data_IF_033967801526
#
_entry.id   IF_033967801526
#
_cell.length_a   1.000
_cell.length_b   1.000
_cell.length_c   1.000
_cell.angle_alpha   90.00
_cell.angle_beta   90.00
_cell.angle_gamma   90.00
#
_symmetry.space_group_name_H-M   'P 1'
#
loop_
_entity.id
_entity.type
_entity.pdbx_description
1 polymer ?
#
# COMPACT_ATOMS: atom_id res chain seq x y z
N UNK A 1 -27.35 -9.09 -10.32
CA UNK A 1 -26.61 -8.99 -8.84
C UNK A 1 -27.02 -7.28 -9.45
N UNK A 2 -26.74 -6.24 -8.35
CA UNK A 2 -26.16 -4.81 -8.64
C UNK A 2 -24.85 -4.78 -8.36
N UNK A 3 -23.40 -4.19 -9.45
CA UNK A 3 -22.61 -3.60 -8.79
C UNK A 3 -22.53 -2.15 -8.79
N UNK A 4 -22.11 -1.45 -7.44
CA UNK A 4 -21.83 -0.13 -7.14
C UNK A 4 -20.90 0.59 -6.69
N UNK A 5 -20.38 1.54 -7.61
CA UNK A 5 -19.22 2.29 -6.95
C UNK A 5 -19.36 3.32 -6.66
N UNK A 6 -19.10 3.68 -5.19
CA UNK A 6 -18.97 5.37 -4.95
C UNK A 6 -17.67 5.91 -4.90
N UNK A 7 -17.41 6.97 -5.52
CA UNK A 7 -16.28 7.78 -5.61
C UNK A 7 -16.11 9.19 -5.28
N UNK A 8 -15.68 9.41 -4.15
CA UNK A 8 -15.52 10.76 -3.37
C UNK A 8 -14.46 11.41 -4.45
N UNK A 9 -15.82 12.55 -5.00
CA UNK A 9 -15.28 13.52 -6.08
C UNK A 9 -13.92 13.55 -6.03
N UNK A 10 -12.86 13.95 -6.91
CA UNK A 10 -11.68 14.57 -6.98
C UNK A 10 -12.17 16.28 -7.81
N UNK A 11 -11.06 16.89 -7.05
CA UNK A 11 -11.36 18.66 -7.42
C UNK A 11 -12.30 19.23 -6.82
N UNK A 12 -11.70 19.98 -5.39
CA UNK A 12 -12.46 21.39 -4.93
C UNK A 12 -13.67 21.60 -4.41
N UNK A 13 -14.68 20.22 -4.50
CA UNK A 13 -15.75 20.53 -4.07
C UNK A 13 -15.73 19.76 -2.88
N UNK A 14 -16.13 20.10 -1.87
CA UNK A 14 -15.78 19.79 -0.72
C UNK A 14 -16.78 18.77 -0.28
N UNK A 15 -18.35 18.86 -0.44
CA UNK A 15 -19.10 18.35 -0.47
C UNK A 15 -20.17 17.65 -1.39
N UNK A 16 -18.92 16.77 -2.40
CA UNK A 16 -19.84 15.98 -3.87
C UNK A 16 -19.54 14.58 -3.53
N UNK A 17 -20.55 13.57 -3.17
CA UNK A 17 -20.05 11.90 -3.87
C UNK A 17 -20.48 11.99 -5.31
N UNK A 18 -20.05 11.12 -6.02
CA UNK A 18 -20.14 10.69 -7.00
C UNK A 18 -20.72 8.99 -7.19
N UNK A 19 -22.04 9.07 -7.13
CA UNK A 19 -22.57 7.13 -7.21
C UNK A 19 -22.62 6.73 -8.74
N UNK A 20 -22.22 5.47 -8.95
CA UNK A 20 -22.01 4.88 -10.07
C UNK A 20 -22.73 3.96 -9.75
N UNK A 21 -24.03 3.55 -10.41
CA UNK A 21 -24.36 1.83 -9.97
C UNK A 21 -24.47 1.37 -11.91
N UNK A 22 -24.24 -0.39 -11.86
CA UNK A 22 -24.60 -1.53 -12.72
C UNK A 22 -25.21 -1.90 -12.16
N UNK A 23 -26.32 -2.35 -13.33
CA UNK A 23 -26.86 -3.83 -13.37
C UNK A 23 -26.39 -4.85 -14.11
N UNK A 24 -26.40 -5.91 -13.76
CA UNK A 24 -25.82 -7.23 -14.62
C UNK A 24 -25.85 -7.59 -15.23
N UNK A 25 -27.33 -7.59 -15.71
CA UNK A 25 -28.10 -7.85 -16.49
C UNK A 25 -28.22 -6.86 -17.60
N UNK A 26 -27.93 -6.00 -17.53
CA UNK A 26 -27.69 -4.43 -18.18
C UNK A 26 -28.92 -3.80 -18.62
N UNK A 27 -30.44 -4.01 -18.30
CA UNK A 27 -31.38 -3.36 -17.79
C UNK A 27 -31.67 -1.94 -18.16
N UNK A 28 -31.75 -1.52 -19.12
CA UNK A 28 -32.04 -0.07 -19.52
C UNK A 28 -33.37 0.23 -18.76
N UNK A 29 -33.90 2.05 -18.58
CA UNK A 29 -34.75 2.13 -17.99
C UNK A 29 -35.33 2.19 -16.27
N UNK A 30 -34.50 1.32 -15.45
CA UNK A 30 -34.45 0.70 -14.11
C UNK A 30 -34.06 1.64 -13.64
N UNK A 31 -35.09 1.59 -12.94
CA UNK A 31 -35.22 3.07 -11.37
C UNK A 31 -34.07 2.12 -10.19
N UNK A 32 -33.01 3.06 -9.91
CA UNK A 32 -32.32 2.29 -8.76
C UNK A 32 -32.64 3.81 -7.81
N UNK A 33 -32.08 2.93 -6.92
CA UNK A 33 -32.31 4.31 -5.32
C UNK A 33 -30.70 4.16 -4.60
N UNK A 34 -30.17 5.12 -4.40
CA UNK A 34 -28.65 5.32 -3.86
C UNK A 34 -29.58 6.56 -2.29
N UNK A 35 -29.18 5.52 -1.12
CA UNK A 35 -29.56 6.00 0.15
C UNK A 35 -28.46 6.28 1.11
N UNK A 36 -27.81 7.11 1.57
CA UNK A 36 -27.01 7.41 2.53
C UNK A 36 -27.93 8.30 3.82
N UNK A 37 -28.72 7.60 4.98
CA UNK A 37 -29.56 8.58 5.76
C UNK A 37 -28.70 8.85 6.80
N UNK A 38 -27.90 8.76 7.18
CA UNK A 38 -26.15 9.98 8.03
C UNK A 38 -26.55 11.27 7.55
N UNK A 39 -26.24 11.42 5.86
CA UNK A 39 -26.24 12.38 4.99
C UNK A 39 -27.71 13.24 4.59
N UNK A 40 -28.99 12.26 4.92
CA UNK A 40 -29.95 12.82 4.31
C UNK A 40 -30.12 12.60 3.15
N UNK A 41 -29.35 11.08 2.35
CA UNK A 41 -29.37 11.17 1.01
C UNK A 41 -30.42 10.30 0.47
N UNK A 42 -31.20 10.48 -0.38
CA UNK A 42 -32.34 9.72 -0.90
C UNK A 42 -32.55 9.88 -2.77
N UNK A 43 -31.54 9.16 -3.95
CA UNK A 43 -31.27 9.81 -4.59
C UNK A 43 -31.68 8.47 -5.45
N UNK A 44 -32.85 8.68 -6.88
CA UNK A 44 -33.52 7.80 -7.35
C UNK A 44 -32.76 8.20 -8.83
N UNK A 45 -32.38 7.43 -9.58
CA UNK A 45 -31.47 7.29 -10.64
C UNK A 45 -32.04 6.31 -11.72
N UNK A 46 -31.74 6.71 -12.75
CA UNK A 46 -32.44 5.40 -13.84
C UNK A 46 -31.45 5.27 -14.82
N UNK A 47 -31.36 3.80 -15.34
CA UNK A 47 -30.11 3.57 -16.30
C UNK A 47 -30.15 3.33 -17.25
N UNK A 48 -29.47 3.81 -18.17
CA UNK A 48 -29.14 3.66 -19.54
C UNK A 48 -29.15 2.22 -20.38
N UNK A 49 -29.08 2.59 -21.45
CA UNK A 49 -28.83 1.34 -22.41
C UNK A 49 -27.80 0.26 -22.17
N UNK A 50 -26.79 0.16 -21.38
CA UNK A 50 -25.41 -0.75 -20.38
C UNK A 50 -26.04 -0.78 -19.23
N UNK A 51 -27.38 -0.44 -18.34
CA UNK A 51 -27.72 -0.66 -17.53
C UNK A 51 -26.62 0.30 -16.55
N UNK A 52 -26.34 1.02 -16.85
CA UNK A 52 -25.44 1.98 -15.85
C UNK A 52 -26.03 3.50 -15.63
N UNK A 53 -26.22 3.96 -14.22
CA UNK A 53 -26.74 4.89 -13.66
C UNK A 53 -25.22 6.00 -12.86
N UNK A 54 -25.31 7.16 -13.18
CA UNK A 54 -24.64 7.86 -12.59
C UNK A 54 -25.24 9.38 -11.44
N UNK A 55 -24.67 9.61 -10.95
CA UNK A 55 -24.99 11.11 -10.23
C UNK A 55 -24.04 11.70 -9.10
N UNK A 56 -24.37 12.97 -9.64
CA UNK A 56 -23.51 13.83 -8.46
C UNK A 56 -24.36 13.97 -6.47
N UNK A 57 -24.06 13.23 -5.80
CA UNK A 57 -24.74 13.65 -4.79
C UNK A 57 -24.09 14.60 -3.83
N UNK A 58 -24.80 15.63 -3.34
CA UNK A 58 -24.56 16.71 -2.44
C UNK A 58 -24.37 16.12 -1.05
N UNK A 59 -23.51 16.29 -0.52
CA UNK A 59 -22.90 15.23 1.08
C UNK A 59 -22.70 16.48 1.84
N UNK A 60 -23.33 18.04 2.06
CA UNK A 60 -23.06 19.05 3.16
C UNK A 60 -22.12 18.85 4.54
N UNK A 61 -22.69 17.65 4.87
CA UNK A 61 -22.02 17.19 6.21
C UNK A 61 -21.21 15.86 6.16
N UNK A 62 -20.48 15.50 5.19
CA UNK A 62 -19.50 14.41 4.96
C UNK A 62 -18.55 14.61 5.89
N UNK A 63 -18.24 13.79 7.20
CA UNK A 63 -16.87 13.57 7.68
C UNK A 63 -16.31 12.70 6.73
N UNK A 64 -15.04 13.11 6.67
CA UNK A 64 -14.53 12.46 5.79
C UNK A 64 -13.70 11.25 6.01
N UNK A 65 -13.02 10.06 5.66
CA UNK A 65 -12.48 9.11 6.65
C UNK A 65 -11.07 9.20 6.68
N UNK A 66 -10.30 9.36 7.66
CA UNK A 66 -9.00 9.32 8.06
C UNK A 66 -8.57 7.92 8.78
N UNK A 67 -7.11 7.72 8.66
CA UNK A 67 -6.29 6.88 9.90
C UNK A 67 -6.62 7.28 11.43
N UNK A 68 -7.01 8.63 11.63
CA UNK A 68 -7.36 8.79 12.96
C UNK A 68 -8.75 8.96 13.25
N UNK A 69 -9.74 9.04 12.37
CA UNK A 69 -11.17 8.98 12.27
C UNK A 69 -11.24 8.34 11.08
N UNK A 70 -11.82 6.98 11.50
CA UNK A 70 -12.24 5.95 10.29
C UNK A 70 -13.63 5.81 10.09
N UNK A 71 -14.15 7.04 9.97
CA UNK A 71 -15.77 7.18 9.79
C UNK A 71 -15.98 6.73 8.42
N UNK A 72 -17.50 5.90 8.84
CA UNK A 72 -17.89 4.96 7.78
C UNK A 72 -19.37 5.01 7.77
N UNK A 73 -20.23 5.43 6.79
CA UNK A 73 -21.55 5.60 6.27
C UNK A 73 -22.08 3.97 6.12
N UNK A 74 -23.15 3.85 6.43
CA UNK A 74 -24.23 2.87 5.75
C UNK A 74 -24.96 3.67 4.01
N UNK A 75 -24.56 2.44 3.74
CA UNK A 75 -25.23 3.18 2.35
C UNK A 75 -25.90 2.09 1.76
N UNK A 76 -27.05 2.21 0.92
CA UNK A 76 -27.74 1.01 0.28
C UNK A 76 -28.17 1.81 -0.71
N UNK A 77 -28.04 0.69 -2.08
CA UNK A 77 -28.20 0.55 -3.00
C UNK A 77 -29.64 -0.09 -3.40
N UNK A 78 -30.48 -0.08 -4.39
CA UNK A 78 -31.84 -1.11 -4.30
C UNK A 78 -32.45 -0.51 -5.64
N UNK A 79 -33.12 -1.89 -6.11
CA UNK A 79 -33.34 -1.46 -7.47
C UNK A 79 -34.56 -2.78 -7.46
N UNK A 80 -35.74 -3.02 -8.05
CA UNK A 80 -36.57 -3.93 -8.01
C UNK A 80 -36.84 -5.21 -7.97
N UNK A 81 -35.13 -5.51 -7.87
CA UNK A 81 -34.95 -6.93 -8.43
C UNK A 81 -34.14 -7.00 -7.54
N UNK A 82 -33.01 -5.91 -6.31
CA UNK A 82 -31.82 -6.39 -5.68
C UNK A 82 -31.74 -5.77 -5.09
N UNK A 83 -31.55 -5.51 -3.58
CA UNK A 83 -30.56 -4.71 -2.67
C UNK A 83 -29.34 -5.19 -1.75
N UNK A 84 -28.62 -4.48 -2.02
CA UNK A 84 -26.73 -4.44 -1.27
C UNK A 84 -27.28 -2.98 -0.41
N UNK A 85 -26.25 -3.65 0.75
CA UNK A 85 -25.94 -2.56 2.06
C UNK A 85 -24.50 -2.57 2.24
N UNK A 86 -23.71 -1.64 2.25
CA UNK A 86 -22.19 -1.61 2.78
C UNK A 86 -22.15 -0.58 3.45
N UNK A 87 -20.67 -0.82 4.09
CA UNK A 87 -20.21 0.19 4.95
C UNK A 87 -19.55 1.03 3.97
N UNK A 88 -19.22 2.28 3.37
CA UNK A 88 -18.37 3.15 2.52
C UNK A 88 -17.70 4.63 3.25
N UNK A 89 -16.63 4.36 3.37
CA UNK A 89 -15.96 5.69 3.70
C UNK A 89 -15.36 6.39 2.36
N UNK A 90 -15.21 7.98 2.73
CA UNK A 90 -15.28 9.27 1.73
C UNK A 90 -13.98 9.71 2.41
N UNK A 91 -12.96 9.66 1.20
CA UNK A 91 -11.39 10.63 1.81
C UNK A 91 -11.25 11.29 -0.16
N UNK A 92 -10.05 12.03 0.25
CA UNK A 92 -9.43 12.30 -0.91
C UNK A 92 -7.79 12.22 -0.60
N UNK A 93 -7.62 11.39 -1.37
CA UNK A 93 -5.54 11.25 -1.56
C UNK A 93 -5.35 12.04 -2.94
N UNK A 94 -4.07 12.87 -2.50
CA UNK A 94 -3.32 13.83 -4.13
C UNK A 94 -1.76 13.78 -4.05
N UNK A 95 -1.22 14.04 -4.98
CA UNK A 95 0.12 14.52 -4.60
C UNK A 95 -0.15 16.19 -5.35
N UNK A 96 0.83 16.86 -4.53
CA UNK A 96 1.12 18.52 -5.34
C UNK A 96 2.87 18.42 -4.67
N UNK A 97 3.46 18.72 -6.06
CA UNK A 97 4.68 18.48 -6.15
C UNK A 97 5.50 17.37 -5.10
N UNK A 98 5.95 17.13 -4.26
CA UNK A 98 6.97 16.05 -3.57
C UNK A 98 5.91 15.77 -2.37
N UNK A 99 4.92 16.31 -1.82
CA UNK A 99 4.14 16.07 -1.02
C UNK A 99 2.84 15.18 -1.40
N UNK A 100 2.37 14.15 -0.20
CA UNK A 100 1.27 13.09 -0.61
C UNK A 100 -0.09 14.13 0.68
N UNK A 101 -1.00 14.74 -0.23
CA UNK A 101 -2.12 14.60 0.86
C UNK A 101 -2.98 13.99 1.60
N UNK A 102 -3.07 13.61 2.48
CA UNK A 102 -4.63 12.87 2.28
C UNK A 102 -5.85 14.14 3.18
N UNK A 103 -6.91 14.36 2.57
CA UNK A 103 -7.95 15.25 2.81
C UNK A 103 -7.76 16.56 2.99
N UNK A 104 -6.35 16.67 2.03
CA UNK A 104 -6.37 18.56 1.87
C UNK A 104 -4.63 18.33 3.40
N UNK A 105 -4.93 17.30 4.12
CA UNK A 105 -3.30 17.95 4.97
C UNK A 105 -2.26 16.39 4.14
N UNK A 106 -0.74 17.71 4.47
CA UNK A 106 0.07 16.34 4.39
C UNK A 106 0.24 15.32 5.12
N UNK A 107 0.65 14.57 4.66
CA UNK A 107 0.67 13.21 5.33
C UNK A 107 1.85 12.41 5.13
N UNK A 108 2.51 11.84 6.09
CA UNK A 108 3.76 11.03 6.37
C UNK A 108 3.18 9.58 6.17
N UNK A 109 3.43 8.89 5.21
CA UNK A 109 3.14 7.30 5.32
C UNK A 109 3.78 6.28 6.39
N UNK A 110 3.81 6.51 7.82
CA UNK A 110 4.22 5.28 8.64
C UNK A 110 3.99 3.96 8.08
N UNK A 111 4.59 3.25 7.63
CA UNK A 111 3.85 2.21 6.30
C UNK A 111 4.76 0.98 7.05
N UNK A 112 4.11 -0.01 7.14
CA UNK A 112 4.49 -2.04 7.16
C UNK A 112 4.04 -2.65 5.93
N UNK A 113 5.01 -3.62 5.29
CA UNK A 113 4.53 -4.98 4.61
C UNK A 113 4.03 -5.89 5.17
N UNK A 114 3.13 -6.46 4.91
CA UNK A 114 3.23 -8.14 5.89
C UNK A 114 2.59 -9.01 4.28
N UNK A 115 2.66 -10.15 4.32
CA UNK A 115 2.10 -11.11 3.68
C UNK A 115 1.03 -11.63 4.34
N UNK A 116 0.08 -12.27 3.61
CA UNK A 116 -1.29 -12.90 4.29
C UNK A 116 -0.98 -13.96 4.96
N UNK A 117 -0.52 -14.27 6.08
CA UNK A 117 0.24 -15.06 6.50
C UNK A 117 0.32 -15.22 8.45
N UNK A 118 -0.45 -16.47 8.70
CA UNK A 118 -0.01 -16.60 10.08
C UNK A 118 0.90 -17.31 10.76
N UNK A 119 1.84 -16.86 10.56
CA UNK A 119 3.08 -17.39 11.35
C UNK A 119 2.84 -18.68 12.45
N UNK A 120 2.26 -18.38 13.54
CA UNK A 120 2.18 -19.29 14.30
C UNK A 120 1.63 -20.75 14.24
N UNK A 121 0.42 -20.87 13.03
CA UNK A 121 -0.04 -21.93 12.68
C UNK A 121 0.48 -22.54 10.95
N UNK A 122 1.63 -21.76 10.34
CA UNK A 122 2.29 -21.70 9.57
C UNK A 122 0.93 -21.59 8.12
N UNK A 123 -0.12 -21.05 8.02
CA UNK A 123 -0.88 -21.14 7.14
C UNK A 123 -0.97 -19.29 6.75
N UNK A 124 -1.83 -19.46 5.26
CA UNK A 124 -2.91 -18.21 4.82
C UNK A 124 -3.75 -17.61 6.07
N UNK A 125 -3.73 -16.28 5.82
CA UNK A 125 -4.58 -15.42 6.69
C UNK A 125 -6.17 -15.71 5.95
N UNK A 126 -7.34 -16.46 6.90
CA UNK A 126 -8.59 -16.53 5.84
C UNK A 126 -9.71 -16.35 6.86
N UNK A 127 -9.58 -15.89 7.67
CA UNK A 127 -10.40 -15.44 8.56
C UNK A 127 -10.72 -13.57 8.90
N UNK A 128 -11.58 -12.92 9.23
CA UNK A 128 -11.65 -11.80 10.18
C UNK A 128 -10.52 -11.82 11.25
N UNK A 129 -10.77 -13.08 12.10
CA UNK A 129 -9.73 -13.07 13.55
C UNK A 129 -8.47 -13.37 13.14
N UNK A 130 -7.31 -14.05 11.61
CA UNK A 130 -6.60 -13.71 11.23
C UNK A 130 -6.38 -12.35 10.76
N UNK A 131 -6.89 -11.20 10.08
CA UNK A 131 -7.04 -10.44 9.66
C UNK A 131 -6.88 -9.02 10.90
N UNK A 132 -7.71 -9.43 11.95
CA UNK A 132 -7.44 -8.88 12.95
C UNK A 132 -6.45 -9.28 14.15
N UNK A 133 -5.30 -9.95 13.74
CA UNK A 133 -4.18 -10.38 14.59
C UNK A 133 -3.19 -9.64 13.96
N UNK A 134 -3.16 -9.72 12.52
CA UNK A 134 -1.96 -8.91 11.29
C UNK A 134 -2.23 -7.70 12.12
N UNK A 135 -3.58 -6.92 12.05
CA UNK A 135 -3.75 -5.33 11.96
C UNK A 135 -3.82 -4.71 13.20
N UNK A 136 -3.45 -5.72 14.22
CA UNK A 136 -3.44 -5.30 15.72
C UNK A 136 -2.11 -5.12 16.02
N UNK A 137 -1.02 -5.53 15.27
CA UNK A 137 0.21 -6.15 15.67
C UNK A 137 0.78 -4.30 15.00
N UNK A 138 0.25 -4.19 13.46
CA UNK A 138 0.30 -2.83 12.92
C UNK A 138 0.04 -1.82 13.64
N UNK A 139 -1.36 -1.57 14.14
CA UNK A 139 -1.80 -0.52 15.31
C UNK A 139 -0.97 -0.58 15.93
N UNK A 140 -0.45 -1.52 16.54
CA UNK A 140 0.35 -1.56 18.03
C UNK A 140 1.74 -0.69 17.54
N UNK A 141 2.42 -0.93 16.02
CA UNK A 141 3.38 -0.34 15.75
C UNK A 141 3.38 1.07 15.36
N UNK A 142 1.72 1.34 15.50
CA UNK A 142 1.45 3.25 14.87
C UNK A 142 1.50 3.48 13.99
N UNK A 143 1.88 2.24 12.99
CA UNK A 143 1.52 2.32 11.22
C UNK A 143 0.05 3.13 11.16
N UNK A 144 -0.14 4.03 10.05
CA UNK A 144 -1.07 4.51 9.37
C UNK A 144 -1.62 4.37 8.08
N UNK A 145 -0.11 3.15 7.76
CA UNK A 145 -0.53 2.68 6.16
C UNK A 145 -0.09 1.20 6.27
N UNK A 146 -0.79 0.09 5.27
CA UNK A 146 -0.05 -1.06 5.25
C UNK A 146 0.05 -1.60 3.91
N UNK A 147 1.01 -1.93 3.19
CA UNK A 147 1.41 -2.56 1.52
C UNK A 147 1.39 -4.28 1.94
N UNK A 148 -0.03 -4.15 0.74
CA UNK A 148 -0.52 -5.30 1.18
C UNK A 148 0.68 -6.56 0.02
N UNK A 149 1.79 -6.81 0.55
CA UNK A 149 2.67 -7.16 -0.48
C UNK A 149 2.46 -8.50 -0.62
N UNK A 150 2.67 -9.37 -1.87
CA UNK A 150 2.73 -8.75 -2.90
C UNK A 150 1.57 -9.23 -4.19
N UNK A 151 0.28 -9.31 -3.97
CA UNK A 151 -0.59 -10.17 -4.55
C UNK A 151 -2.09 -9.35 -3.72
N UNK A 152 -2.93 -9.58 -4.24
CA UNK A 152 -4.13 -8.68 -3.40
C UNK A 152 -4.70 -9.96 -2.47
N UNK A 153 -4.84 -9.50 -1.25
CA UNK A 153 -4.87 -10.28 -0.28
C UNK A 153 -6.41 -10.28 0.23
N UNK A 154 -6.82 -10.89 1.14
CA UNK A 154 -8.33 -11.42 1.44
C UNK A 154 -9.13 -10.61 1.83
N UNK A 155 -10.37 -10.26 1.69
CA UNK A 155 -11.45 -9.24 1.69
C UNK A 155 -11.35 -8.92 3.05
N UNK A 156 -11.51 -9.57 4.00
CA UNK A 156 -11.29 -9.43 5.43
C UNK A 156 -10.38 -8.50 5.92
N UNK A 157 -8.83 -8.64 5.50
CA UNK A 157 -8.32 -8.04 5.63
C UNK A 157 -7.98 -6.28 5.04
N UNK A 158 -8.84 -6.10 3.89
CA UNK A 158 -9.14 -4.91 3.34
C UNK A 158 -10.39 -4.35 4.04
N UNK A 159 -11.51 -5.01 4.41
CA UNK A 159 -12.68 -4.10 4.86
C UNK A 159 -12.27 -4.36 6.51
N UNK A 160 -11.66 -4.96 7.16
CA UNK A 160 -11.23 -4.75 8.68
C UNK A 160 -9.87 -3.46 8.70
N UNK A 161 -8.83 -3.32 8.10
CA UNK A 161 -8.23 -2.28 7.92
C UNK A 161 -9.00 -0.98 7.83
N UNK A 162 -10.12 -0.99 6.52
CA UNK A 162 -11.12 0.24 6.69
C UNK A 162 -11.15 0.77 7.92
N UNK A 163 -12.16 -0.30 9.02
CA UNK A 163 -12.73 -0.08 10.10
C UNK A 163 -11.58 0.31 11.00
N UNK A 164 -10.44 -0.08 10.95
CA UNK A 164 -9.12 -0.11 12.16
C UNK A 164 -8.46 1.32 11.45
N UNK A 165 -8.70 2.50 10.45
CA UNK A 165 -8.07 3.57 9.98
C UNK A 165 -6.80 3.39 9.63
N UNK A 166 -6.59 2.64 8.37
CA UNK A 166 -5.26 2.28 7.72
C UNK A 166 -5.52 2.15 6.18
N UNK A 167 -4.73 3.60 5.75
CA UNK A 167 -4.43 3.42 4.04
C UNK A 167 -4.15 1.89 3.79
N UNK A 168 -3.99 1.41 2.64
CA UNK A 168 -3.68 0.03 1.85
C UNK A 168 -3.17 1.11 0.61
N UNK A 169 -1.74 0.15 0.63
CA UNK A 169 -1.48 0.07 -0.85
C UNK A 169 -1.47 -1.46 -0.76
N UNK A 170 -2.20 -1.79 -2.22
CA UNK A 170 -2.47 -2.91 -3.13
C UNK A 170 -1.80 -3.10 -4.30
N UNK A 171 -1.19 -4.50 -4.39
CA UNK A 171 -0.53 -4.48 -5.84
C UNK A 171 -0.87 -5.83 -6.34
N UNK A 172 -0.57 -5.90 -7.58
CA UNK A 172 -0.71 -7.38 -8.62
C UNK A 172 0.88 -8.32 -8.91
N UNK A 173 1.11 -9.42 -8.61
CA UNK A 173 2.32 -9.91 -8.51
C UNK A 173 3.26 -9.50 -9.46
N UNK A 174 3.22 -8.24 -9.98
CA UNK A 174 4.29 -8.60 -10.99
C UNK A 174 5.81 -7.92 -10.49
N UNK A 175 6.34 -8.93 -10.12
CA UNK A 175 7.52 -9.12 -9.52
C UNK A 175 8.98 -9.64 -10.48
N UNK A 176 10.08 -8.84 -10.01
CA UNK A 176 11.26 -9.57 -11.06
C UNK A 176 11.15 -9.87 -12.24
N UNK A 177 11.65 -11.67 -12.18
CA UNK A 177 11.45 -12.01 -13.62
C UNK A 177 10.24 -12.16 -14.60
N UNK A 178 9.10 -11.23 -14.79
CA UNK A 178 8.09 -11.52 -15.67
C UNK A 178 8.44 -11.54 -17.24
N UNK A 179 8.03 -12.20 -18.34
CA UNK A 179 8.19 -12.06 -19.45
C UNK A 179 7.36 -10.87 -20.02
N UNK A 180 7.96 -9.97 -20.14
CA UNK A 180 6.95 -8.79 -20.46
C UNK A 180 6.98 -8.65 -21.92
N UNK A 181 7.79 -9.56 -22.55
CA UNK A 181 7.58 -9.65 -24.20
C UNK A 181 6.27 -10.40 -24.69
N UNK A 182 5.82 -11.58 -23.52
CA UNK A 182 4.10 -12.29 -23.82
C UNK A 182 3.07 -11.31 -23.72
N UNK A 183 2.28 -11.70 -24.76
CA UNK A 183 0.72 -10.65 -24.49
C UNK A 183 -0.15 -11.69 -23.41
N UNK A 184 -0.13 -12.91 -23.20
CA UNK A 184 -0.91 -13.48 -22.64
C UNK A 184 -0.81 -13.41 -20.85
N UNK A 185 0.49 -13.23 -20.72
CA UNK A 185 0.63 -12.85 -19.49
C UNK A 185 0.55 -10.98 -19.34
N UNK A 186 0.62 -10.15 -19.90
CA UNK A 186 -0.19 -8.65 -20.40
C UNK A 186 -2.01 -9.04 -19.73
N UNK A 187 -2.24 -9.45 -20.56
CA UNK A 187 -3.91 -9.64 -20.45
C UNK A 187 -4.41 -10.07 -19.26
N UNK A 188 -3.34 -11.47 -18.58
CA UNK A 188 -3.53 -11.77 -17.68
C UNK A 188 -3.33 -10.83 -16.30
N UNK A 189 -2.34 -9.51 -16.52
CA UNK A 189 -1.69 -8.72 -15.19
C UNK A 189 -3.11 -7.83 -15.56
N UNK A 190 -3.63 -7.25 -16.67
CA UNK A 190 -4.28 -6.27 -16.73
C UNK A 190 -5.73 -6.86 -16.40
N UNK A 191 -5.80 -8.22 -16.74
CA UNK A 191 -7.56 -8.95 -15.49
C UNK A 191 -7.54 -8.60 -14.26
N UNK A 192 -6.12 -9.59 -13.61
CA UNK A 192 -5.65 -9.21 -12.65
C UNK A 192 -5.84 -7.72 -11.55
N UNK A 193 -5.70 -6.90 -12.35
CA UNK A 193 -5.42 -5.09 -11.82
C UNK A 193 -6.84 -4.80 -11.85
N UNK A 194 -7.57 -5.10 -12.89
CA UNK A 194 -9.37 -5.15 -13.08
C UNK A 194 -9.88 -5.19 -11.87
N UNK A 195 -9.96 -6.97 -11.76
CA UNK A 195 -10.31 -7.61 -10.44
C UNK A 195 -10.16 -7.02 -9.27
N UNK A 196 -9.03 -6.85 -8.78
CA UNK A 196 -8.90 -6.05 -7.99
C UNK A 196 -9.74 -4.51 -7.91
N UNK A 197 -9.29 -3.65 -8.31
CA UNK A 197 -9.66 -2.72 -8.41
C UNK A 197 -11.19 -2.57 -8.19
N UNK A 198 -11.89 -3.51 -8.99
CA UNK A 198 -13.61 -3.28 -9.04
C UNK A 198 -14.15 -4.26 -7.79
N UNK A 199 -13.15 -5.29 -7.10
CA UNK A 199 -13.47 -5.59 -5.60
C UNK A 199 -13.36 -4.76 -5.11
N UNK A 200 -12.21 -3.62 -4.93
CA UNK A 200 -12.11 -2.94 -3.79
C UNK A 200 -12.26 -1.36 -3.96
N UNK A 201 -12.97 -1.02 -5.03
CA UNK A 201 -12.49 0.72 -5.28
C UNK A 201 -13.97 1.31 -4.64
N UNK A 202 -14.48 0.41 -4.03
CA UNK A 202 -15.82 1.18 -2.93
C UNK A 202 -14.70 1.28 -1.14
N UNK A 203 -13.38 0.68 -1.37
CA UNK A 203 -12.58 0.63 -0.22
C UNK A 203 -11.91 1.99 0.23
N UNK A 204 -12.53 2.78 0.86
CA UNK A 204 -11.66 4.27 1.30
C UNK A 204 -10.17 3.96 1.80
N UNK A 205 -9.91 2.59 2.38
CA UNK A 205 -8.97 2.33 2.74
C UNK A 205 -7.79 2.41 1.74
N UNK A 206 -8.11 2.07 0.65
CA UNK A 206 -6.96 1.99 -0.50
C UNK A 206 -6.77 3.21 -1.12
N UNK A 207 -5.53 3.53 -1.06
CA UNK A 207 -4.64 4.49 -1.05
C UNK A 207 -4.20 4.78 -2.29
N UNK A 208 -3.60 3.05 -2.64
CA UNK A 208 -2.28 2.99 -3.64
C UNK A 208 -2.88 2.22 -4.39
N UNK A 209 -2.73 2.09 -5.80
CA UNK A 209 -2.43 0.59 -6.75
C UNK A 209 -1.13 0.70 -6.93
N UNK A 210 -0.42 -0.42 -6.94
CA UNK A 210 0.65 -1.08 -7.22
C UNK A 210 1.17 -1.83 -8.37
N UNK A 211 1.73 -1.30 -9.36
CA UNK A 211 1.78 -2.10 -10.66
C UNK A 211 3.11 -3.08 -11.30
N UNK A 212 4.28 -2.51 -10.09
CA UNK A 212 5.20 -3.48 -10.13
C UNK A 212 6.17 -3.52 -8.79
N UNK A 213 6.90 -4.62 -8.87
CA UNK A 213 8.29 -4.65 -7.67
C UNK A 213 9.37 -5.31 -8.26
N UNK A 214 10.19 -4.76 -8.25
CA UNK A 214 11.64 -4.86 -8.50
C UNK A 214 11.93 -5.35 -10.34
N UNK A 215 11.22 -4.65 -10.91
CA UNK A 215 11.54 -5.31 -12.24
C UNK A 215 12.40 -4.29 -12.80
N UNK A 216 13.04 -4.82 -14.10
CA UNK A 216 14.59 -4.02 -14.47
C UNK A 216 14.20 -3.58 -15.45
N UNK A 217 14.59 -2.30 -15.92
CA UNK A 217 14.84 -1.79 -17.15
C UNK A 217 14.45 -2.17 -18.58
N UNK A 218 13.32 -1.75 -19.03
CA UNK A 218 13.95 -2.36 -20.60
C UNK A 218 12.35 -1.61 -21.20
N UNK A 219 12.57 -1.42 -22.95
CA UNK A 219 11.12 -0.92 -23.55
C UNK A 219 10.31 -1.61 -23.31
N UNK A 220 10.30 -3.05 -23.13
CA UNK A 220 8.78 -4.09 -23.24
C UNK A 220 8.21 -4.24 -21.61
N UNK A 221 9.35 -3.36 -20.34
CA UNK A 221 8.89 -3.29 -19.63
C UNK A 221 8.08 -2.26 -19.17
N UNK A 222 8.39 -1.10 -19.79
CA UNK A 222 7.57 0.34 -19.64
C UNK A 222 6.32 0.26 -20.49
N UNK A 223 6.63 -0.43 -21.48
CA UNK A 223 5.25 -0.90 -22.93
C UNK A 223 4.41 -1.65 -21.92
N UNK A 224 4.34 -2.74 -21.32
CA UNK A 224 3.56 -3.61 -20.05
C UNK A 224 3.34 -2.59 -18.99
N UNK A 225 3.92 -1.92 -18.26
CA UNK A 225 3.75 -1.34 -17.15
C UNK A 225 2.83 -0.13 -17.41
N UNK A 226 3.01 0.48 -19.08
CA UNK A 226 2.24 1.96 -19.37
C UNK A 226 1.03 1.06 -19.10
N UNK A 227 0.24 -0.10 -19.76
CA UNK A 227 -0.54 -0.58 -20.53
C UNK A 227 -1.43 -0.91 -19.21
N UNK A 228 -0.56 -1.24 -18.03
CA UNK A 228 -1.35 -1.37 -16.32
C UNK A 228 -2.17 -0.02 -16.11
N UNK A 229 -1.14 0.93 -16.30
CA UNK A 229 -1.52 2.19 -15.87
C UNK A 229 -2.60 2.74 -16.65
N UNK A 230 -2.86 3.02 -17.88
CA UNK A 230 -3.92 2.70 -18.78
C UNK A 230 -5.23 2.07 -18.41
N UNK A 231 -5.01 0.74 -17.80
CA UNK A 231 -6.20 -0.50 -17.38
C UNK A 231 -6.57 0.23 -15.94
N UNK A 232 -5.70 0.49 -15.23
CA UNK A 232 -6.06 1.37 -13.86
C UNK A 232 -6.92 2.17 -13.73
N UNK A 233 -6.26 3.86 -14.92
CA UNK A 233 -6.91 4.47 -14.76
C UNK A 233 -8.21 4.92 -15.54
N UNK A 234 -8.59 3.98 -16.57
CA UNK A 234 -9.87 3.83 -16.88
C UNK A 234 -10.73 3.33 -15.56
N UNK A 235 -10.61 2.55 -15.22
CA UNK A 235 -11.22 1.96 -13.71
C UNK A 235 -11.37 3.25 -12.68
N UNK A 236 -9.92 3.93 -12.56
CA UNK A 236 -10.42 4.67 -11.26
C UNK A 236 -9.09 5.48 -11.04
N UNK A 237 -9.56 6.59 -11.33
CA UNK A 237 -8.97 7.94 -11.30
C UNK A 237 -8.38 8.41 -10.03
N UNK A 238 -8.91 7.91 -8.17
CA UNK A 238 -9.17 8.38 -7.17
C UNK A 238 -8.44 8.23 -6.41
N UNK A 239 -7.10 6.81 -6.40
CA UNK A 239 -6.10 6.80 -5.92
C UNK A 239 -4.85 6.88 -7.23
N UNK A 240 -3.84 6.62 -5.97
CA UNK A 240 -2.65 6.78 -6.67
C UNK A 240 -2.10 5.78 -7.23
N UNK A 241 -1.00 5.53 -8.36
CA UNK A 241 -0.15 4.53 -8.63
C UNK A 241 1.48 4.94 -8.58
N UNK A 242 1.40 3.79 -8.12
CA UNK A 242 2.79 3.11 -7.36
C UNK A 242 3.63 2.28 -8.14
N UNK A 243 4.83 2.34 -8.09
CA UNK A 243 6.07 0.91 -7.91
C UNK A 243 7.16 0.85 -7.48
N UNK A 244 7.36 0.11 -6.99
CA UNK A 244 8.51 -0.35 -6.12
C UNK A 244 9.76 -0.82 -6.96
N UNK A 245 10.71 0.06 -6.81
CA UNK A 245 12.52 -0.37 -7.35
C UNK A 245 13.35 -0.30 -6.60
N UNK A 246 14.33 -1.45 -7.05
CA UNK A 246 15.28 -2.04 -6.36
C UNK A 246 17.01 -1.49 -6.87
N UNK A 247 17.04 -0.35 -7.80
CA UNK A 247 17.89 0.13 -9.01
C UNK A 247 18.93 1.15 -8.30
N UNK A 248 18.75 1.93 -7.23
CA UNK A 248 19.10 2.47 -6.84
C UNK A 248 20.63 2.12 -6.20
N UNK A 249 21.47 2.94 -6.80
CA UNK A 249 22.94 2.91 -6.67
C UNK A 249 23.59 4.05 -6.24
N UNK A 250 24.86 3.95 -5.35
CA UNK A 250 25.58 5.00 -5.04
C UNK A 250 26.71 5.39 -6.04
N UNK A 251 26.46 6.74 -6.55
CA UNK A 251 27.55 7.22 -7.41
C UNK A 251 28.76 7.74 -7.16
N UNK A 252 29.51 7.45 -6.83
CA UNK A 252 31.14 7.53 -6.19
C UNK A 252 31.55 9.02 -6.73
N UNK A 253 31.21 9.53 -8.16
CA UNK A 253 31.96 10.26 -8.65
C UNK A 253 30.51 11.90 -7.75
N UNK A 254 29.70 11.40 -7.76
CA UNK A 254 28.92 12.47 -7.51
C UNK A 254 28.76 12.46 -5.83
N UNK A 255 28.91 11.31 -4.88
CA UNK A 255 28.97 11.14 -3.94
C UNK A 255 27.29 10.78 -3.37
N UNK A 256 26.44 10.33 -4.46
CA UNK A 256 25.50 10.15 -3.62
C UNK A 256 24.41 9.17 -4.20
N UNK A 257 23.48 8.78 -3.29
CA UNK A 257 22.87 7.43 -4.15
C UNK A 257 21.69 8.18 -5.61
N UNK A 258 21.65 7.49 -6.96
CA UNK A 258 21.08 8.16 -7.67
C UNK A 258 19.84 6.54 -8.33
N UNK A 259 18.82 7.23 -9.33
CA UNK A 259 18.49 5.76 -9.64
C UNK A 259 17.92 6.61 -10.95
N UNK A 260 18.32 5.69 -12.66
CA UNK A 260 17.63 5.89 -13.43
C UNK A 260 16.52 5.25 -14.04
N UNK A 261 15.72 5.58 -14.01
CA UNK A 261 14.45 4.51 -14.54
C UNK A 261 13.33 5.32 -14.96
N UNK A 262 13.45 5.38 -16.19
CA UNK A 262 12.30 6.65 -16.78
C UNK A 262 10.70 5.75 -16.97
N UNK A 263 10.53 5.33 -16.28
CA UNK A 263 9.04 4.55 -15.92
C UNK A 263 8.41 5.18 -14.93
N UNK A 264 9.48 5.72 -13.84
CA UNK A 264 9.11 6.73 -12.74
C UNK A 264 8.42 8.12 -12.79
N UNK A 265 8.77 8.58 -14.20
CA UNK A 265 7.84 9.60 -14.66
C UNK A 265 6.31 9.97 -14.99
N UNK A 266 5.95 8.60 -14.93
CA UNK A 266 4.57 8.16 -15.28
C UNK A 266 3.65 7.75 -14.16
N UNK A 267 4.47 7.43 -12.91
CA UNK A 267 3.76 7.06 -11.45
C UNK A 267 3.54 9.00 -11.14
N UNK A 268 2.80 8.20 -9.59
CA UNK A 268 1.89 9.47 -8.74
C UNK A 268 3.35 9.68 -7.69
N UNK A 269 3.47 8.54 -7.36
CA UNK A 269 4.59 7.73 -6.01
C UNK A 269 5.63 7.17 -6.70
N UNK A 270 7.09 7.47 -5.97
CA UNK A 270 8.00 6.57 -6.01
C UNK A 270 8.17 5.84 -5.42
N UNK A 271 8.08 4.59 -5.03
CA UNK A 271 9.07 3.73 -3.86
C UNK A 271 10.31 3.17 -4.64
N UNK A 272 11.14 2.75 -3.20
CA UNK A 272 12.13 2.21 -3.39
C UNK A 272 12.71 1.12 -2.27
N UNK A 273 12.67 -0.28 -2.55
CA UNK A 273 12.95 -1.18 -2.01
C UNK A 273 14.83 -0.93 -2.02
N UNK A 274 15.62 -0.70 -0.74
CA UNK A 274 16.55 -0.32 -0.54
C UNK A 274 17.12 -1.12 0.95
N UNK A 275 18.54 -2.13 0.78
CA UNK A 275 18.34 -2.85 2.14
C UNK A 275 20.04 -2.28 2.52
N UNK A 276 20.11 -1.27 3.02
CA UNK A 276 21.21 -0.53 3.57
C UNK A 276 21.62 -1.20 4.72
N UNK A 277 23.08 -1.66 4.94
CA UNK A 277 23.69 -2.23 6.22
C UNK A 277 23.20 -4.04 5.91
N UNK A 278 22.31 -4.36 4.88
CA UNK A 278 21.99 -5.81 4.68
C UNK A 278 22.46 -6.66 3.22
N UNK A 279 22.06 -6.30 2.23
CA UNK A 279 22.36 -6.56 1.30
C UNK A 279 23.57 -5.28 0.71
N UNK A 280 23.43 -4.72 0.89
CA UNK A 280 24.31 -3.38 0.12
C UNK A 280 25.18 -3.21 1.92
N UNK A 281 26.34 -3.02 1.34
CA UNK A 281 27.58 -1.93 2.43
C UNK A 281 27.01 -0.35 2.32
N UNK A 282 27.16 0.46 3.86
CA UNK A 282 27.17 1.60 3.57
C UNK A 282 28.53 2.40 2.96
N UNK A 283 28.30 2.51 1.58
CA UNK A 283 29.30 3.22 1.04
C UNK A 283 29.76 4.63 2.08
N UNK A 284 28.92 5.53 3.05
CA UNK A 284 29.49 6.45 3.43
C UNK A 284 28.66 6.41 4.75
N UNK A 285 28.94 7.42 5.92
CA UNK A 285 28.01 7.27 7.36
C UNK A 285 26.88 7.43 6.83
N UNK A 286 25.58 6.44 7.27
CA UNK A 286 24.32 6.90 7.22
C UNK A 286 23.36 8.25 7.56
N UNK A 287 24.51 9.25 8.14
CA UNK A 287 24.00 10.54 8.58
C UNK A 287 24.35 11.48 7.35
N UNK A 288 25.32 11.02 6.51
CA UNK A 288 25.78 11.72 5.32
C UNK A 288 25.46 11.02 3.57
N UNK A 289 24.35 10.40 4.02
CA UNK A 289 24.08 9.39 2.39
C UNK A 289 23.37 10.65 1.95
N UNK A 290 23.64 11.32 0.89
CA UNK A 290 22.45 12.05 0.14
C UNK A 290 21.58 10.87 -0.85
N UNK A 291 20.42 11.84 -1.44
CA UNK A 291 19.79 11.02 -2.10
C UNK A 291 18.86 11.90 -2.94
N UNK A 292 19.25 11.19 -4.32
CA UNK A 292 19.03 12.08 -5.98
C UNK A 292 18.34 11.21 -6.67
N UNK A 293 17.27 10.73 -5.90
CA UNK A 293 16.87 9.64 -7.04
C UNK A 293 15.63 9.87 -7.91
N UNK A 294 14.80 10.85 -7.26
CA UNK A 294 13.57 11.42 -7.58
C UNK A 294 13.53 12.92 -7.18
N UNK A 295 13.25 13.66 -7.79
CA UNK A 295 13.00 15.04 -6.76
C UNK A 295 12.18 15.41 -6.83
N UNK A 296 10.88 15.26 -8.16
CA UNK A 296 9.97 16.57 -8.71
C UNK A 296 8.77 15.12 -8.30
N UNK A 297 8.70 14.60 -6.91
CA UNK A 297 7.73 13.40 -6.74
C UNK A 297 7.75 13.12 -5.38
N UNK A 298 6.78 12.47 -4.67
CA UNK A 298 7.11 12.02 -3.54
C UNK A 298 7.65 10.52 -3.42
N UNK A 299 8.81 10.21 -2.31
CA UNK A 299 9.46 9.11 -2.71
C UNK A 299 9.26 8.26 -1.19
N UNK A 300 8.88 6.81 -1.49
CA UNK A 300 8.54 6.45 -0.23
C UNK A 300 9.69 5.06 -0.20
N UNK A 301 10.19 4.65 1.06
CA UNK A 301 11.18 3.57 1.03
C UNK A 301 10.04 2.29 1.38
N UNK A 302 10.25 1.30 0.38
CA UNK A 302 8.90 0.46 0.39
C UNK A 302 9.09 -0.79 1.19
N UNK A 303 10.87 -1.02 0.97
CA UNK A 303 11.41 -1.72 1.73
C UNK A 303 12.74 -1.38 2.63
N UNK A 304 13.25 -1.65 3.57
CA UNK A 304 14.30 -1.67 4.11
C UNK A 304 14.39 -2.60 5.42
N UNK A 305 15.58 -3.12 5.88
CA UNK A 305 15.86 -4.07 7.24
C UNK A 305 16.64 -4.80 6.98
N UNK A 306 16.82 -6.02 7.84
CA UNK A 306 17.91 -7.24 8.05
C UNK A 306 17.09 -7.82 8.95
N UNK A 307 17.35 -9.52 8.86
CA UNK A 307 17.41 -10.26 9.41
C UNK A 307 18.32 -10.65 10.94
N UNK A 308 17.32 -11.18 11.26
CA UNK A 308 17.64 -11.47 12.90
C UNK A 308 17.13 -12.79 13.70
N UNK A 309 17.32 -13.54 14.39
CA UNK A 309 16.61 -14.36 14.76
C UNK A 309 16.30 -14.06 15.72
N UNK A 310 15.41 -14.20 16.32
CA UNK A 310 14.50 -13.91 18.07
C UNK A 310 15.36 -14.39 19.10
N UNK A 311 15.12 -13.70 19.95
CA UNK A 311 16.08 -14.50 21.20
C UNK A 311 18.34 -14.13 21.18
N UNK A 312 18.47 -14.52 20.01
CA UNK A 312 20.02 -14.58 19.73
C UNK A 312 20.94 -12.62 19.81
N UNK A 313 21.55 -12.99 20.84
CA UNK A 313 22.50 -11.94 21.19
C UNK A 313 23.68 -11.86 20.50
N UNK A 314 23.98 -11.16 19.78
CA UNK A 314 25.55 -11.03 19.27
C UNK A 314 25.94 -9.27 19.37
N UNK A 315 27.03 -9.64 18.69
CA UNK A 315 27.98 -8.03 18.35
C UNK A 315 27.34 -7.08 17.13
N UNK A 316 27.09 -5.56 17.79
CA UNK A 316 26.08 -5.26 17.11
C UNK A 316 26.88 -4.49 15.30
N UNK A 317 28.19 -4.82 15.89
CA UNK A 317 28.84 -4.46 14.18
C UNK A 317 28.79 -5.54 13.63
N UNK A 318 28.36 -6.85 13.45
CA UNK A 318 28.80 -8.11 12.88
C UNK A 318 27.35 -8.41 12.30
N UNK A 319 27.02 -8.63 10.91
CA UNK A 319 26.03 -8.60 10.38
C UNK A 319 25.76 -10.42 10.14
N UNK A 320 26.69 -10.70 9.75
CA UNK A 320 26.39 -12.38 10.21
C UNK A 320 26.51 -12.94 11.47
N UNK A 321 26.35 -11.96 12.86
CA UNK A 321 26.08 -12.32 14.56
C UNK A 321 24.72 -12.83 14.01
N UNK A 322 23.47 -12.35 12.99
CA UNK A 322 22.27 -12.68 13.09
C UNK A 322 21.07 -12.26 14.17
N UNK A 323 21.71 -11.27 15.48
CA UNK A 323 21.77 -10.72 16.39
C UNK A 323 20.40 -10.20 16.67
N UNK A 324 19.58 -9.49 17.53
CA UNK A 324 18.61 -8.29 16.94
C UNK A 324 19.33 -7.07 17.43
N UNK A 325 20.44 -7.51 18.47
CA UNK A 325 21.30 -5.95 18.55
C UNK A 325 22.00 -5.58 16.91
N UNK A 326 22.46 -6.01 16.21
CA UNK A 326 22.55 -5.85 14.26
C UNK A 326 21.74 -5.30 14.06
N UNK A 327 20.38 -6.08 14.15
CA UNK A 327 19.05 -5.83 13.28
C UNK A 327 18.72 -4.21 13.88
N UNK A 328 18.89 -3.67 15.18
CA UNK A 328 18.18 -2.82 15.71
C UNK A 328 19.09 -1.43 15.27
N UNK A 329 20.59 -1.92 15.40
CA UNK A 329 21.76 -0.63 14.91
C UNK A 329 21.12 -0.76 13.30
N UNK A 330 20.70 -1.67 12.54
CA UNK A 330 20.55 -1.35 10.69
C UNK A 330 19.15 -0.58 11.05
N UNK A 331 18.44 -0.61 11.59
CA UNK A 331 17.43 0.19 11.95
C UNK A 331 17.53 1.68 12.25
N UNK A 332 18.58 1.80 13.47
CA UNK A 332 18.91 3.18 13.75
C UNK A 332 19.77 3.90 12.80
N UNK A 333 20.72 2.72 11.80
CA UNK A 333 21.20 3.70 10.64
C UNK A 333 20.86 4.04 9.60
N UNK A 334 19.11 3.57 8.80
CA UNK A 334 18.35 3.97 8.32
C UNK A 334 17.38 4.76 8.44
N UNK A 335 16.58 5.17 9.60
CA UNK A 335 16.01 6.32 10.35
C UNK A 335 17.07 7.72 10.20
N UNK A 336 18.40 7.44 10.23
CA UNK A 336 19.51 8.91 10.15
C UNK A 336 19.56 9.02 8.80
N UNK A 337 20.00 7.83 7.66
CA UNK A 337 19.56 8.45 6.48
C UNK A 337 18.57 8.56 5.95
N UNK A 338 17.60 8.32 6.92
CA UNK A 338 15.94 9.21 6.02
C UNK A 338 15.81 10.71 6.30
N UNK A 339 16.26 11.29 7.19
CA UNK A 339 16.15 12.44 7.63
C UNK A 339 17.02 12.79 6.83
N UNK A 340 17.98 12.69 5.58
CA UNK A 340 18.51 13.24 4.53
C UNK A 340 17.82 13.50 2.88
N UNK A 341 16.93 12.78 3.09
CA UNK A 341 15.78 12.17 1.56
C UNK A 341 14.92 13.32 1.56
N UNK A 342 15.39 14.22 0.91
CA UNK A 342 14.57 15.61 1.19
C UNK A 342 12.32 15.54 0.56
N UNK A 343 12.59 14.19 -0.43
CA UNK A 343 11.15 14.71 -0.67
C UNK A 343 10.53 13.03 -0.23
N UNK A 344 11.04 12.68 1.14
CA UNK A 344 10.83 11.28 1.94
C UNK A 344 9.23 11.65 2.07
N UNK A 345 8.35 10.49 1.82
CA UNK A 345 6.95 10.67 2.35
C UNK A 345 6.45 9.05 2.85
N UNK A 346 7.14 8.81 3.12
CA UNK A 346 7.03 7.11 3.68
C UNK A 346 7.99 6.32 3.51
N UNK A 347 8.00 5.47 5.21
CA UNK A 347 8.57 4.75 5.12
C UNK A 347 8.19 2.94 5.36
N UNK A 348 8.55 2.09 5.28
CA UNK A 348 7.80 0.64 5.30
C UNK A 348 9.04 -0.20 5.12
N UNK A 349 9.00 -0.99 6.89
CA UNK A 349 10.08 -2.14 7.22
C UNK A 349 9.66 -3.03 6.39
N UNK A 350 10.46 -3.98 5.78
CA UNK A 350 10.55 -5.46 5.11
C UNK A 350 10.52 -6.34 6.53
N UNK A 351 10.19 -6.94 7.36
CA UNK A 351 8.38 -6.98 7.29
C UNK A 351 8.09 -6.54 8.52
N UNK A 352 6.57 -6.74 8.76
CA UNK A 352 5.51 -6.54 10.14
C UNK A 352 6.24 -8.32 11.16
N UNK A 353 6.05 -9.35 10.45
CA UNK A 353 6.33 -10.89 10.96
C UNK A 353 7.39 -11.37 10.04
N UNK A 354 8.34 -12.32 10.38
CA UNK A 354 9.28 -13.11 10.11
C UNK A 354 7.76 -14.52 9.22
N UNK A 355 8.27 -14.80 7.74
CA UNK A 355 7.14 -15.31 7.16
C UNK A 355 8.30 -16.65 6.53
N UNK A 356 7.35 -17.33 6.28
CA UNK A 356 7.55 -18.71 5.00
C UNK A 356 8.53 -18.46 3.44
N UNK A 357 9.67 -18.99 3.40
CA UNK A 357 10.53 -18.33 2.59
C UNK A 357 11.36 -19.54 1.98
N UNK A 358 10.64 -20.75 1.63
CA UNK A 358 11.84 -22.02 1.54
C UNK A 358 13.30 -21.90 0.39
N UNK A 359 13.33 -21.22 -0.20
CA UNK A 359 14.30 -20.41 -0.53
C UNK A 359 15.26 -20.39 0.08
N UNK A 360 14.88 -19.88 1.44
CA UNK A 360 15.90 -19.01 2.25
C UNK A 360 16.50 -20.19 3.35
N UNK A 361 18.35 -20.91 2.84
CA UNK A 361 18.34 -21.82 3.61
C UNK A 361 19.76 -21.70 4.08
N UNK A 362 20.12 -20.56 5.23
CA UNK A 362 20.55 -21.11 6.81
C UNK A 362 20.10 -21.89 7.50
N UNK A 363 21.51 -22.84 7.66
CA UNK A 363 21.19 -23.95 8.54
C UNK A 363 20.97 -23.75 10.01
N UNK A 364 21.35 -22.98 10.21
CA UNK A 364 20.92 -22.34 11.78
C UNK A 364 19.80 -21.40 12.29
N UNK A 365 20.13 -20.13 11.06
CA UNK A 365 18.97 -19.08 11.42
C UNK A 365 17.80 -18.88 10.91
N UNK A 366 18.31 -19.71 9.36
CA UNK A 366 16.59 -19.04 8.61
C UNK A 366 15.90 -20.85 8.90
N UNK A 367 16.43 -21.68 8.52
CA UNK A 367 15.62 -22.65 8.10
C UNK A 367 14.03 -22.96 7.25
N UNK A 368 14.05 -21.92 6.33
CA UNK A 368 12.84 -21.61 5.36
C UNK A 368 12.36 -20.48 5.68
N UNK A 369 12.41 -19.71 6.93
CA UNK A 369 11.92 -18.86 6.98
C UNK A 369 13.03 -17.31 6.50
N UNK A 370 12.17 -16.35 6.21
CA UNK A 370 12.87 -14.96 5.88
C UNK A 370 12.69 -14.21 7.19
N UNK A 371 13.87 -13.99 8.06
CA UNK A 371 13.80 -13.41 9.82
C UNK A 371 13.67 -11.94 9.52
N UNK A 372 13.79 -11.39 8.63
CA UNK A 372 13.03 -9.80 8.43
C UNK A 372 12.27 -9.22 9.21
N UNK A 373 11.29 -9.98 9.15
CA UNK A 373 10.41 -10.14 10.69
C UNK A 373 10.75 -8.60 11.61
N UNK A 374 9.65 -7.76 12.02
CA UNK A 374 9.57 -6.94 13.09
C UNK A 374 9.31 -8.05 14.17
N UNK A 375 8.38 -8.44 14.37
CA UNK A 375 8.17 -9.87 14.98
C UNK A 375 8.53 -11.05 14.53
N UNK A 376 8.63 -11.98 15.46
CA UNK A 376 8.92 -13.30 15.00
C UNK A 376 8.07 -14.52 14.56
N UNK A 377 8.45 -15.24 14.40
CA UNK A 377 7.46 -16.50 13.75
C UNK A 377 6.56 -16.97 15.06
N UNK A 378 7.11 -16.64 16.34
CA UNK A 378 6.76 -17.01 17.45
C UNK A 378 5.68 -15.84 17.60
N UNK A 379 5.37 -15.08 17.03
CA UNK A 379 4.74 -13.34 17.55
C UNK A 379 5.26 -12.72 18.47
N UNK A 380 6.60 -12.97 18.78
CA UNK A 380 7.65 -12.15 19.52
C UNK A 380 8.23 -11.18 18.88
N UNK A 381 8.05 -9.60 19.68
CA UNK A 381 8.56 -8.11 19.08
C UNK A 381 10.04 -7.98 19.77
N UNK A 382 10.51 -8.19 18.16
CA UNK A 382 12.13 -7.59 17.94
C UNK A 382 12.63 -6.56 18.98
N UNK A 383 13.98 -6.44 18.99
CA UNK A 383 14.67 -5.03 19.26
C UNK A 383 14.22 -4.06 18.17
N UNK A 384 14.56 -4.10 17.05
CA UNK A 384 13.90 -3.17 15.70
C UNK A 384 12.58 -2.46 15.91
N UNK A 385 11.40 -3.37 16.50
CA UNK A 385 9.84 -3.11 16.58
C UNK A 385 9.85 -1.58 17.50
N UNK A 386 10.31 -1.72 18.91
CA UNK A 386 10.75 -1.09 19.19
C UNK A 386 11.31 0.44 19.22
N UNK A 387 12.27 0.16 18.23
CA UNK A 387 12.93 1.43 17.63
C UNK A 387 12.04 2.11 16.39
N UNK A 388 11.23 1.18 15.65
CA UNK A 388 10.65 2.00 14.39
C UNK A 388 9.02 2.24 14.97
N UNK A 389 8.65 1.49 16.50
CA UNK A 389 7.21 2.30 17.05
C UNK A 389 7.81 3.95 17.40
N UNK A 390 8.82 3.75 17.88
CA UNK A 390 9.23 4.90 18.34
C UNK A 390 9.21 6.39 17.50
N UNK A 391 9.55 5.76 16.17
CA UNK A 391 9.76 6.75 14.95
C UNK A 391 9.07 7.11 14.76
N UNK A 392 8.01 6.17 14.36
CA UNK A 392 6.65 6.33 13.70
C UNK A 392 5.73 7.24 15.04
N UNK A 393 5.69 7.35 16.30
CA UNK A 393 5.26 8.35 17.22
C UNK A 393 5.26 9.70 16.96
N UNK A 394 7.15 9.74 16.83
CA UNK A 394 7.29 10.65 16.32
C UNK A 394 7.29 11.87 15.16
N UNK A 395 6.99 10.98 13.91
CA UNK A 395 6.30 11.30 12.98
C UNK A 395 5.09 11.97 12.98
N UNK A 396 4.10 10.94 13.22
CA UNK A 396 2.71 11.30 13.96
C UNK A 396 2.38 12.26 14.65
N UNK A 397 3.47 12.85 15.99
CA UNK A 397 2.96 13.77 16.80
C UNK A 397 3.58 15.21 16.21
N UNK A 398 4.53 15.18 15.22
CA UNK A 398 4.93 16.38 14.30
C UNK A 398 3.92 16.64 13.48
N UNK A 399 2.89 16.78 13.23
CA UNK A 399 1.74 17.17 12.53
C UNK A 399 1.23 18.25 12.76
#
# INVERSE_FOLDING_TARGET
>A
EMTSSLVGSEMCIRDRIIARVRLSDEKAGEKVTVAIPELKINAELTTDAEGKAETVLNAKKLQRWSPEEPKLYGVTVSSSADRVEEQIGFRNITVKGTDIYLNGKPTFMCCISFHEEIPQRMGRAFSEADAAMLLNEAKALGVNMIRLAHYPQNEYTVRLAEKMGFLLWQEIPIWQGIDFTDDDTRKKAQRMLSEMIKRDQNRCAVGYWGVANETQPSKERNEFLTSLLETGKQLDTTRLYVAAFDLVHFNSEKQRFVMEDSFTSQLDVVAINKYMGWYHPWPVEPKDAIWEVVTDKPLIISEFGGEALYGQSGDENVVSSWSEEYQARLYRDNIRMFDNIPNLRGVSPWILFDFRSPFRFHPTNQDGWNRKGLISDQGMRKKAWYLMRDYYMKKRNNR
#
